data_IF_004847369603
#
_entry.id   IF_004847369603
#
_cell.length_a   1.000
_cell.length_b   1.000
_cell.length_c   1.000
_cell.angle_alpha   90.00
_cell.angle_beta   90.00
_cell.angle_gamma   90.00
#
_symmetry.space_group_name_H-M   'P 1'
#
loop_
_entity.id
_entity.type
_entity.pdbx_description
1 polymer ?
#
# COMPACT_ATOMS: atom_id res chain seq x y z
N UNK A 1 3.07 13.32 24.54
CA UNK A 1 2.73 13.49 22.92
C UNK A 1 3.74 13.46 21.89
N UNK A 2 4.00 12.40 21.65
CA UNK A 2 5.03 12.14 20.78
C UNK A 2 4.65 12.61 19.33
N UNK A 3 5.07 13.35 18.82
CA UNK A 3 5.00 14.06 17.65
C UNK A 3 5.82 12.84 16.82
N UNK A 4 4.50 11.70 16.62
CA UNK A 4 4.80 10.85 15.38
C UNK A 4 5.73 11.73 14.06
N UNK A 5 6.66 11.95 13.93
CA UNK A 5 6.96 12.61 12.60
C UNK A 5 6.16 11.59 11.20
N UNK A 6 5.10 12.07 11.00
CA UNK A 6 3.87 11.50 9.80
C UNK A 6 4.93 11.98 9.02
N UNK A 7 5.95 10.78 8.32
CA UNK A 7 6.42 11.59 7.23
C UNK A 7 5.65 11.30 5.48
N UNK A 8 4.22 11.80 6.17
CA UNK A 8 3.37 11.71 4.97
C UNK A 8 3.99 12.38 3.94
N UNK A 9 4.35 12.72 2.47
CA UNK A 9 4.79 13.20 1.54
C UNK A 9 3.17 14.26 1.27
N UNK A 10 3.54 15.41 1.21
CA UNK A 10 2.69 16.13 1.21
C UNK A 10 1.83 16.14 -0.14
N UNK A 11 1.68 15.37 -1.19
CA UNK A 11 0.58 14.69 -2.08
C UNK A 11 -0.34 13.47 -1.44
N UNK A 12 -0.09 13.29 -0.17
CA UNK A 12 -1.34 12.25 0.27
C UNK A 12 -2.57 13.39 1.06
N UNK A 13 -2.95 14.46 0.08
CA UNK A 13 -4.22 14.84 0.70
C UNK A 13 -5.03 13.70 0.88
N UNK A 14 -5.47 12.96 0.59
CA UNK A 14 -6.21 11.95 0.05
C UNK A 14 -5.65 10.94 1.52
N UNK A 15 -4.85 11.29 2.52
CA UNK A 15 -4.45 10.21 3.52
C UNK A 15 -5.16 9.15 4.40
N UNK A 16 -6.34 9.88 4.27
CA UNK A 16 -7.68 9.71 4.65
C UNK A 16 -8.01 7.88 4.27
N UNK A 17 -7.28 7.20 3.95
CA UNK A 17 -7.51 5.83 3.25
C UNK A 17 -6.24 5.28 4.07
N UNK A 18 -4.99 5.62 3.87
CA UNK A 18 -3.75 4.71 4.41
C UNK A 18 -4.11 5.19 5.91
N UNK A 19 -3.84 5.94 6.65
CA UNK A 19 -4.62 6.41 8.04
C UNK A 19 -5.42 5.73 8.40
N UNK A 20 -7.11 5.55 8.18
CA UNK A 20 -7.90 4.90 8.36
C UNK A 20 -7.45 3.44 8.37
N UNK A 21 -6.74 2.94 7.72
CA UNK A 21 -6.27 1.99 7.30
C UNK A 21 -5.37 1.20 8.44
N UNK A 22 -4.22 1.72 8.77
CA UNK A 22 -3.24 1.65 9.60
C UNK A 22 -3.98 1.83 10.92
N UNK A 23 -5.11 2.85 11.45
CA UNK A 23 -5.93 2.93 12.41
C UNK A 23 -6.55 1.58 12.41
N UNK A 24 -7.13 1.20 11.66
CA UNK A 24 -8.50 0.03 11.16
C UNK A 24 -6.78 -1.26 11.92
N UNK A 25 -5.61 -0.91 11.60
CA UNK A 25 -4.55 -2.26 11.56
C UNK A 25 -4.61 -2.23 13.25
N UNK A 26 -4.48 -1.54 14.41
CA UNK A 26 -4.13 -1.10 15.48
C UNK A 26 -5.12 -1.71 16.20
N UNK A 27 -6.41 -2.00 15.78
CA UNK A 27 -7.64 -1.93 16.62
C UNK A 27 -8.19 -3.76 16.48
N UNK A 28 -7.38 -4.18 15.58
CA UNK A 28 -7.51 -5.96 15.67
C UNK A 28 -6.44 -6.57 15.44
N UNK A 29 -6.32 -7.62 16.41
CA UNK A 29 -5.15 -8.34 16.07
C UNK A 29 -5.74 -9.56 15.27
N UNK A 30 -4.68 -9.28 14.05
CA UNK A 30 -4.69 -10.48 13.03
C UNK A 30 -3.71 -11.92 13.60
N UNK A 31 -4.85 -12.78 13.12
CA UNK A 31 -3.59 -13.80 12.74
C UNK A 31 -1.87 -13.30 11.92
N UNK A 32 -0.92 -13.91 12.02
CA UNK A 32 -0.20 -13.17 11.40
C UNK A 32 0.17 -14.45 10.00
N UNK A 33 -0.75 -15.20 9.70
CA UNK A 33 -1.00 -15.95 8.17
C UNK A 33 -2.08 -15.35 7.38
N UNK A 34 -2.17 -13.93 7.58
CA UNK A 34 -3.27 -12.74 6.91
C UNK A 34 -2.59 -11.54 6.62
N UNK A 35 -2.14 -11.55 5.64
CA UNK A 35 -1.99 -10.13 4.50
C UNK A 35 -3.25 -9.38 4.42
N UNK A 36 -3.07 -8.59 4.87
CA UNK A 36 -3.97 -6.92 4.98
C UNK A 36 -4.04 -6.21 3.49
N UNK A 37 -4.48 -5.36 3.25
CA UNK A 37 -4.26 -4.38 1.74
C UNK A 37 -5.72 -3.85 1.61
N UNK A 38 -5.32 -2.97 0.60
CA UNK A 38 -6.81 -1.30 0.41
C UNK A 38 -6.29 -1.09 -0.97
N UNK A 39 -7.48 -1.07 -1.76
CA UNK A 39 -7.71 -1.13 -2.73
C UNK A 39 -8.67 -0.01 -3.30
N UNK A 40 -8.28 0.91 -3.73
CA UNK A 40 -9.11 1.99 -4.15
C UNK A 40 -9.92 2.80 -2.97
N UNK A 41 -9.26 2.31 -1.49
CA UNK A 41 -10.27 2.91 -0.45
C UNK A 41 -10.91 1.94 -0.09
N UNK A 42 -10.97 0.48 -0.89
CA UNK A 42 -11.51 -1.04 -0.08
C UNK A 42 -10.46 -1.44 0.90
N UNK A 43 -10.70 -1.22 1.99
CA UNK A 43 -10.00 -2.43 3.03
C UNK A 43 -10.64 -4.15 2.92
N UNK A 44 -9.27 -4.71 2.71
CA UNK A 44 -9.71 -6.50 2.29
C UNK A 44 -8.31 -6.82 2.90
N UNK A 45 -8.81 -8.09 3.10
CA UNK A 45 -7.95 -9.38 4.00
C UNK A 45 -7.51 -10.17 3.46
N UNK A 46 -6.98 -11.27 3.60
CA UNK A 46 -6.55 -12.35 2.55
C UNK A 46 -5.52 -13.28 3.05
N UNK A 47 -5.53 -14.41 3.20
CA UNK A 47 -4.19 -14.90 3.56
C UNK A 47 -2.92 -15.55 3.24
N UNK A 48 -2.13 -15.41 3.81
CA UNK A 48 -0.43 -14.89 3.13
C UNK A 48 -0.34 -16.19 2.04
N UNK A 49 -1.31 -17.32 1.72
CA UNK A 49 -1.09 -18.58 1.17
C UNK A 49 -1.87 -18.44 0.09
N UNK A 50 -2.47 -17.23 -0.10
CA UNK A 50 -3.66 -17.08 -1.44
C UNK A 50 -2.89 -15.68 -2.24
N UNK A 51 -1.59 -15.34 -2.19
CA UNK A 51 -0.70 -14.57 -2.70
C UNK A 51 -1.13 -13.67 -4.51
N UNK A 52 -1.02 -14.93 -4.71
CA UNK A 52 -1.62 -14.53 -6.72
C UNK A 52 -3.18 -14.57 -6.49
N UNK A 53 -4.09 -14.24 -5.79
CA UNK A 53 -5.39 -13.77 -5.80
C UNK A 53 -4.80 -12.44 -5.49
N UNK A 54 -4.18 -12.20 -4.45
CA UNK A 54 -4.07 -10.95 -4.09
C UNK A 54 -3.39 -9.93 -5.02
N UNK A 55 -2.20 -10.26 -5.83
CA UNK A 55 -1.64 -9.83 -6.80
C UNK A 55 -2.91 -9.63 -8.17
N UNK A 56 -3.76 -10.52 -8.29
CA UNK A 56 -4.74 -10.70 -9.61
C UNK A 56 -5.65 -8.97 -8.97
N UNK A 57 -5.85 -8.95 -7.85
CA UNK A 57 -6.86 -7.93 -7.43
C UNK A 57 -6.19 -6.99 -7.07
N UNK A 58 -4.82 -6.59 -7.04
CA UNK A 58 -4.31 -5.67 -7.37
C UNK A 58 -3.83 -4.77 -8.34
N UNK A 59 -3.84 -6.20 -9.74
CA UNK A 59 -3.81 -5.56 -10.65
C UNK A 59 -5.01 -5.08 -11.09
N UNK A 60 -6.57 -4.86 -10.64
CA UNK A 60 -7.26 -4.09 -11.19
C UNK A 60 -7.60 -2.91 -10.60
N UNK A 61 -6.56 -2.69 -9.45
CA UNK A 61 -6.63 -0.96 -8.55
C UNK A 61 -6.71 0.13 -9.64
N UNK A 62 -7.49 0.87 -10.03
CA UNK A 62 -7.73 1.89 -10.80
C UNK A 62 -7.03 3.01 -10.38
N UNK A 63 -6.74 3.55 -9.02
CA UNK A 63 -6.26 4.72 -8.20
C UNK A 63 -5.40 4.35 -7.32
N UNK A 64 -5.07 3.75 -6.43
CA UNK A 64 -4.38 3.00 -5.84
C UNK A 64 -4.17 2.04 -5.11
N UNK A 65 -3.16 1.49 -4.30
CA UNK A 65 -2.94 0.09 -3.28
C UNK A 65 -1.85 -0.05 -2.69
N UNK A 66 -2.58 -0.29 -1.44
CA UNK A 66 -1.49 -0.24 -0.04
C UNK A 66 -1.57 -1.96 0.48
N UNK A 67 -0.36 -2.47 0.79
CA UNK A 67 -0.18 -3.89 1.24
C UNK A 67 0.34 -4.11 2.47
N UNK A 68 -0.48 -4.54 3.30
CA UNK A 68 0.50 -4.73 4.75
C UNK A 68 1.10 -6.00 4.65
N UNK A 69 2.68 -5.74 4.80
CA UNK A 69 3.87 -7.30 4.86
C UNK A 69 3.23 -7.99 5.90
N UNK A 70 2.87 -7.54 7.01
CA UNK A 70 2.54 -7.94 8.63
C UNK A 70 3.82 -8.59 8.96
N UNK A 71 5.75 -8.41 8.44
CA UNK A 71 6.57 -9.12 8.80
C UNK A 71 7.23 -8.16 10.15
N UNK A 72 6.95 -6.79 10.47
CA UNK A 72 7.09 -6.35 11.09
C UNK A 72 6.05 -5.23 11.53
N UNK A 73 6.26 -4.26 12.52
CA UNK A 73 5.52 -3.53 13.18
C UNK A 73 4.79 -2.24 12.07
N UNK A 74 4.94 -1.99 11.69
CA UNK A 74 4.87 -1.09 10.19
C UNK A 74 5.80 -1.32 8.99
N UNK A 75 5.37 -2.31 8.31
CA UNK A 75 6.06 -2.65 7.20
C UNK A 75 5.27 -3.07 5.94
N UNK A 76 4.40 -1.48 4.78
CA UNK A 76 4.02 -1.85 3.76
C UNK A 76 4.17 -2.02 2.75
N UNK A 77 3.82 -1.74 1.18
CA UNK A 77 3.95 -1.07 0.57
C UNK A 77 2.88 -0.78 -0.47
N UNK A 78 3.37 0.13 -0.92
CA UNK A 78 1.93 1.35 -1.59
C UNK A 78 2.21 1.64 -3.25
N UNK A 79 1.24 1.31 -3.71
CA UNK A 79 1.40 1.94 -5.45
C UNK A 79 0.38 3.06 -5.76
N UNK A 80 0.92 3.92 -6.12
CA UNK A 80 0.11 5.51 -6.02
C UNK A 80 0.49 6.10 -7.60
N UNK A 81 -0.35 6.84 -7.98
CA UNK A 81 0.13 7.73 -8.95
C UNK A 81 0.69 9.58 -8.44
N UNK A 82 2.13 9.40 -8.75
CA UNK A 82 2.54 11.23 -8.30
C UNK A 82 1.49 12.31 -9.25
N UNK A 83 0.40 12.61 -8.85
CA UNK A 83 -0.05 13.18 -10.02
C UNK A 83 -1.18 13.75 -8.97
N UNK A 84 -2.17 14.97 -9.40
CA UNK A 84 -3.16 15.75 -9.06
C UNK A 84 -4.38 14.60 -9.40
N UNK A 85 -5.45 14.89 -8.93
CA UNK A 85 -6.32 14.03 -9.29
C UNK A 85 -7.36 15.16 -10.39
N UNK A 86 -7.23 15.43 -11.46
CA UNK A 86 -8.05 15.38 -12.61
C UNK A 86 -9.34 15.89 -12.35
N UNK A 87 -9.80 16.78 -13.52
CA UNK A 87 -11.59 16.94 -13.00
C UNK A 87 -12.27 15.52 -13.88
N UNK A 88 -11.68 14.66 -14.36
CA UNK A 88 -11.89 13.41 -15.01
C UNK A 88 -11.94 11.98 -13.94
N UNK A 89 -11.82 12.58 -12.75
CA UNK A 89 -10.95 11.98 -11.44
C UNK A 89 -10.38 10.35 -11.90
N UNK A 90 -9.66 10.52 -12.83
CA UNK A 90 -8.67 9.95 -13.01
C UNK A 90 -7.11 10.89 -12.25
N UNK A 91 -6.45 10.11 -11.78
CA UNK A 91 -4.82 10.65 -11.53
C UNK A 91 -3.97 10.47 -12.93
N UNK A 92 -3.50 11.77 -13.14
CA UNK A 92 -2.67 11.96 -14.36
C UNK A 92 -1.10 12.25 -14.07
N UNK A 93 -0.85 11.17 -12.87
CA UNK A 93 0.49 11.47 -12.69
C UNK A 93 1.16 9.81 -12.72
N UNK A 94 2.38 9.98 -12.45
CA UNK A 94 3.81 9.13 -12.50
C UNK A 94 3.65 7.81 -11.71
N UNK A 95 2.77 6.47 -12.52
CA UNK A 95 2.61 5.43 -11.24
C UNK A 95 4.59 5.09 -10.54
N UNK A 96 3.52 5.13 -8.97
CA UNK A 96 4.72 5.24 -7.84
C UNK A 96 4.74 3.74 -7.17
N UNK A 97 5.61 3.57 -6.97
CA UNK A 97 6.04 2.12 -6.16
C UNK A 97 6.55 2.42 -4.90
N UNK A 98 6.19 2.40 -3.82
CA UNK A 98 6.44 3.04 -1.75
C UNK A 98 6.82 1.75 -1.12
N UNK A 99 7.69 1.57 -0.92
CA UNK A 99 8.01 0.29 0.47
C UNK A 99 8.42 1.39 1.75
N UNK A 100 7.88 0.98 2.50
CA UNK A 100 7.55 1.63 3.93
C UNK A 100 7.71 1.11 4.96
N UNK A 101 8.99 0.99 6.05
CA UNK A 101 9.42 0.27 7.21
C UNK A 101 9.56 1.10 8.30
N UNK A 102 8.77 0.70 9.28
CA UNK A 102 9.08 1.77 10.63
C UNK A 102 8.67 3.37 9.98
N UNK A 103 7.60 3.29 9.67
CA UNK A 103 7.11 4.82 9.71
C UNK A 103 8.16 5.29 8.57
N UNK A 104 9.35 5.02 8.04
CA UNK A 104 10.12 5.43 6.85
C UNK A 104 9.89 4.81 6.02
N UNK A 105 10.26 5.54 4.63
CA UNK A 105 10.33 5.03 3.29
C UNK A 105 11.85 4.85 3.01
N UNK A 106 11.78 3.70 2.61
CA UNK A 106 13.03 2.85 2.40
C UNK A 106 13.21 2.63 0.47
N UNK A 107 12.24 2.41 0.11
CA UNK A 107 12.45 2.43 -1.50
C UNK A 107 11.44 3.65 -2.06
N UNK A 108 11.78 4.00 -3.18
CA UNK A 108 10.56 4.66 -4.42
C UNK A 108 10.84 4.57 -5.56
N UNK A 109 10.36 3.89 -6.33
CA UNK A 109 10.43 3.50 -8.05
C UNK A 109 9.02 4.37 -8.67
N UNK A 110 9.41 4.74 -9.76
CA UNK A 110 8.41 5.46 -11.01
C UNK A 110 8.65 4.12 -12.06
N UNK A 111 7.46 3.39 -11.23
CA UNK A 111 7.45 2.63 -12.12
C UNK A 111 5.84 1.55 -12.31
N UNK A 112 5.29 1.04 -13.70
CA UNK A 112 4.40 0.60 -13.74
C UNK A 112 3.68 -0.45 -12.74
N UNK A 113 2.15 -0.34 -13.11
CA UNK A 113 1.96 -1.33 -11.82
C UNK A 113 2.12 -2.61 -12.21
N UNK A 114 2.45 -3.01 -13.28
CA UNK A 114 3.07 -4.13 -13.67
C UNK A 114 4.17 -5.05 -13.30
N UNK A 115 5.11 -3.94 -13.19
CA UNK A 115 6.30 -3.66 -12.73
C UNK A 115 6.55 -4.09 -10.87
N UNK A 116 5.23 -3.55 -10.39
CA UNK A 116 5.21 -3.01 -9.06
C UNK A 116 4.57 -4.18 -8.64
N UNK A 117 3.61 -4.73 -9.47
CA UNK A 117 3.31 -6.38 -8.92
C UNK A 117 4.36 -7.12 -9.10
N UNK A 118 5.30 -7.29 -9.84
CA UNK A 118 6.00 -8.09 -9.69
C UNK A 118 7.09 -7.70 -8.71
N UNK A 119 7.48 -6.79 -8.50
CA UNK A 119 8.48 -6.86 -7.36
C UNK A 119 7.70 -6.77 -5.89
N UNK A 120 6.40 -6.64 -5.84
CA UNK A 120 5.98 -6.90 -4.48
C UNK A 120 5.36 -8.36 -4.84
N UNK A 121 5.30 -9.27 -5.67
CA UNK A 121 4.96 -11.03 -5.43
C UNK A 121 6.32 -11.28 -4.85
N UNK A 122 7.60 -10.66 -5.77
CA UNK A 122 8.90 -11.31 -5.10
C UNK A 122 9.22 -11.37 -3.73
N UNK A 123 8.87 -9.67 -3.30
CA UNK A 123 8.95 -9.28 -1.68
C UNK A 123 8.09 -10.50 -0.31
N UNK A 124 6.65 -10.73 -1.04
CA UNK A 124 5.80 -11.83 -0.62
C UNK A 124 6.46 -12.83 -0.20
N UNK A 125 6.51 -13.33 -1.72
CA UNK A 125 7.69 -14.61 -1.27
C UNK A 125 8.89 -15.02 -1.06
N UNK A 126 9.27 -13.87 -0.33
CA UNK A 126 10.36 -13.80 0.07
C UNK A 126 12.22 -14.41 -0.80
N UNK A 127 11.83 -13.99 -1.79
CA UNK A 127 13.16 -14.31 -3.03
C UNK A 127 14.25 -12.96 -2.66
#
# INVERSE_FOLDING_TARGET
>A
MVMRQSGLCYQHQDSDAAEAYLEALELSPVPADVLRYNIDGANKAISSKDIDVLIEGLGEAKKFWVVDLGLDEAEFVQFTYDGDIDDDGFRDGEPVLEHWRGGRKILTNRIGLEKSLEILRSLLHGE
#
